data_IF_659067011695
#
_entry.id   IF_659067011695
#
_cell.length_a   1.000
_cell.length_b   1.000
_cell.length_c   1.000
_cell.angle_alpha   90.00
_cell.angle_beta   90.00
_cell.angle_gamma   90.00
#
_symmetry.space_group_name_H-M   'P 1'
#
loop_
_entity.id
_entity.type
_entity.pdbx_description
1 polymer ?
#
# COMPACT_ATOMS: atom_id res chain seq x y z
N UNK A 1 12.37 24.40 6.26
CA UNK A 1 13.34 22.99 6.18
C UNK A 1 12.09 22.76 4.42
N UNK A 2 13.50 23.22 3.86
CA UNK A 2 12.61 22.88 1.90
C UNK A 2 12.26 21.54 1.50
N UNK A 3 11.13 20.82 1.42
CA UNK A 3 10.42 19.91 0.30
C UNK A 3 11.28 19.69 -0.57
N UNK A 4 12.12 17.90 -1.04
CA UNK A 4 12.64 18.19 -2.01
C UNK A 4 11.67 18.31 -3.55
N UNK A 5 12.20 18.88 -4.13
CA UNK A 5 11.27 18.78 -5.53
C UNK A 5 11.31 18.00 -6.38
N UNK A 6 9.99 16.85 -6.37
CA UNK A 6 10.12 15.25 -7.14
C UNK A 6 9.28 15.90 -8.42
N UNK A 7 9.90 14.85 -9.12
CA UNK A 7 9.30 15.31 -10.72
C UNK A 7 8.31 14.10 -11.03
N UNK A 8 7.22 14.48 -11.25
CA UNK A 8 6.50 13.38 -11.56
C UNK A 8 6.61 12.35 -12.22
N UNK A 9 8.07 12.04 -12.70
CA UNK A 9 8.71 10.93 -13.59
C UNK A 9 9.63 10.35 -12.68
N UNK A 10 9.94 10.84 -11.36
CA UNK A 10 10.68 10.03 -10.41
C UNK A 10 10.05 9.31 -9.67
N UNK A 11 8.48 10.11 -9.43
CA UNK A 11 7.33 8.95 -8.62
C UNK A 11 7.14 8.13 -9.22
N UNK A 12 6.68 8.30 -10.79
CA UNK A 12 6.15 7.20 -11.69
C UNK A 12 7.27 6.23 -11.77
N UNK A 13 8.95 6.18 -11.71
CA UNK A 13 10.10 5.08 -11.79
C UNK A 13 9.40 4.95 -10.20
N UNK A 14 9.62 5.24 -8.97
CA UNK A 14 9.03 4.81 -8.07
C UNK A 14 7.56 3.48 -8.13
N UNK A 15 6.84 3.85 -8.60
CA UNK A 15 5.78 3.09 -8.75
C UNK A 15 6.24 1.65 -9.12
N UNK A 16 6.80 2.02 -10.07
CA UNK A 16 7.07 0.75 -11.18
C UNK A 16 7.88 0.08 -10.52
N UNK A 17 9.16 0.73 -9.88
CA UNK A 17 9.86 -0.33 -9.19
C UNK A 17 9.29 -0.42 -8.01
N UNK A 18 8.35 0.04 -7.55
CA UNK A 18 6.90 -0.93 -6.16
C UNK A 18 6.51 -2.25 -6.74
N UNK A 19 5.47 -1.70 -8.07
CA UNK A 19 5.40 -3.13 -8.74
C UNK A 19 6.14 -4.39 -8.65
N UNK A 20 7.18 -3.50 -9.32
CA UNK A 20 8.48 -4.71 -9.43
C UNK A 20 8.60 -5.39 -8.28
N UNK A 21 8.78 -4.89 -6.97
CA UNK A 21 9.11 -5.70 -5.74
C UNK A 21 7.70 -6.31 -5.60
N UNK A 22 6.88 -6.02 -5.39
CA UNK A 22 5.68 -6.99 -5.17
C UNK A 22 5.52 -8.29 -5.95
N UNK A 23 5.88 -8.17 -7.30
CA UNK A 23 5.86 -9.23 -8.15
C UNK A 23 7.16 -10.01 -7.99
N UNK A 24 8.17 -9.80 -7.70
CA UNK A 24 9.24 -10.23 -6.88
C UNK A 24 9.15 -11.03 -6.06
N UNK A 25 8.23 -10.27 -4.84
CA UNK A 25 7.75 -11.05 -3.92
C UNK A 25 6.52 -12.06 -4.03
N UNK A 26 5.70 -11.72 -4.63
CA UNK A 26 4.64 -13.00 -5.24
C UNK A 26 5.61 -14.05 -5.61
N UNK A 27 6.16 -13.77 -6.52
CA UNK A 27 7.27 -15.04 -7.38
C UNK A 27 7.94 -15.74 -6.09
N UNK A 28 8.48 -14.96 -5.08
CA UNK A 28 8.74 -16.04 -3.91
C UNK A 28 7.58 -16.90 -2.77
N UNK A 29 6.73 -16.22 -2.24
CA UNK A 29 6.22 -16.51 -2.14
C UNK A 29 5.34 -17.82 -2.38
N UNK A 30 5.25 -17.83 -4.27
CA UNK A 30 4.97 -19.13 -4.46
C UNK A 30 5.92 -20.07 -4.56
N UNK A 31 7.25 -19.64 -5.10
CA UNK A 31 7.98 -20.65 -4.74
C UNK A 31 8.28 -21.30 -3.37
N UNK A 32 7.79 -20.60 -2.42
CA UNK A 32 8.28 -21.21 -0.98
C UNK A 32 7.16 -22.27 -0.76
N UNK A 33 7.45 -23.23 -0.59
CA UNK A 33 6.65 -24.41 -0.04
C UNK A 33 6.36 -24.31 1.07
N UNK A 34 6.63 -23.99 2.02
CA UNK A 34 6.06 -23.43 2.72
C UNK A 34 4.45 -22.60 3.15
N UNK A 35 4.64 -21.40 2.15
CA UNK A 35 3.74 -20.53 2.07
C UNK A 35 2.20 -20.85 1.86
N UNK A 36 1.42 -20.83 2.92
CA UNK A 36 0.14 -21.39 2.32
C UNK A 36 -0.76 -20.75 1.71
N UNK A 37 -1.96 -21.23 0.89
CA UNK A 37 -2.89 -20.78 -0.12
C UNK A 37 -2.97 -19.31 -0.15
N UNK A 38 -3.76 -18.62 1.32
CA UNK A 38 -4.11 -17.81 1.49
C UNK A 38 -3.27 -16.41 1.33
N UNK A 39 -1.98 -16.95 1.76
CA UNK A 39 -0.57 -16.20 1.12
C UNK A 39 -0.46 -15.70 0.17
N UNK A 40 -0.33 -17.17 -0.51
CA UNK A 40 -0.32 -16.68 -2.56
C UNK A 40 -1.26 -16.11 -2.75
N UNK A 41 -2.56 -16.47 -2.54
CA UNK A 41 -4.00 -15.40 -3.17
C UNK A 41 -3.65 -14.01 -2.92
N UNK A 42 -3.60 -13.84 -1.44
CA UNK A 42 -3.48 -12.54 -1.06
C UNK A 42 -1.59 -11.54 -1.94
N UNK A 43 -0.89 -12.22 -2.13
CA UNK A 43 0.46 -11.92 -2.58
C UNK A 43 0.07 -11.46 -4.10
N UNK A 44 -0.81 -12.24 -5.11
CA UNK A 44 -1.52 -12.29 -6.56
C UNK A 44 -1.67 -11.23 -6.49
N UNK A 45 -3.57 -10.81 -5.42
CA UNK A 45 -3.97 -10.28 -4.99
C UNK A 45 -3.33 -8.52 -5.21
N UNK A 46 -2.72 -8.47 -4.09
CA UNK A 46 -1.75 -6.63 -3.84
C UNK A 46 -0.68 -6.65 -5.06
N UNK A 47 -0.46 -7.70 -5.87
CA UNK A 47 0.43 -7.50 -7.25
C UNK A 47 -0.71 -6.86 -8.37
N UNK A 48 -2.02 -7.05 -8.59
CA UNK A 48 -3.27 -7.27 -9.56
C UNK A 48 -3.49 -5.33 -9.01
N UNK A 49 -3.64 -5.44 -7.62
CA UNK A 49 -3.97 -3.94 -7.17
C UNK A 49 -3.06 -2.70 -7.34
N UNK A 50 -1.72 -3.24 -7.01
CA UNK A 50 -0.26 -2.42 -7.40
C UNK A 50 -0.32 -2.13 -8.85
N UNK A 51 -0.43 -3.26 -9.86
CA UNK A 51 -0.32 -2.99 -11.46
C UNK A 51 -1.26 -1.97 -11.62
N UNK A 52 -2.95 -1.86 -11.57
CA UNK A 52 -3.66 -1.14 -11.69
C UNK A 52 -3.64 0.08 -11.17
N UNK A 53 -3.24 0.53 -9.78
CA UNK A 53 -3.59 1.46 -9.23
C UNK A 53 -2.09 2.37 -9.71
N UNK A 54 -1.01 1.68 -10.21
CA UNK A 54 0.25 2.05 -10.60
C UNK A 54 0.07 3.12 -12.02
N UNK A 55 -1.12 2.17 -12.72
CA UNK A 55 -1.65 2.22 -14.66
C UNK A 55 -2.38 3.81 -14.43
N UNK A 56 -2.94 3.74 -13.14
CA UNK A 56 -3.80 5.03 -12.95
C UNK A 56 -3.72 6.38 -11.88
N UNK A 57 -2.60 5.92 -11.72
CA UNK A 57 -1.48 6.95 -11.06
C UNK A 57 -0.51 7.43 -12.03
N UNK A 58 0.15 6.86 -12.81
CA UNK A 58 0.65 7.27 -14.10
C UNK A 58 -0.33 7.74 -14.95
N UNK A 59 -1.41 7.64 -14.98
CA UNK A 59 -2.11 8.78 -15.83
C UNK A 59 -2.33 10.32 -15.35
N UNK A 60 -2.36 10.30 -14.12
CA UNK A 60 -3.16 11.13 -13.22
C UNK A 60 -1.73 12.36 -12.84
N UNK A 61 -0.65 11.56 -12.89
CA UNK A 61 0.39 12.10 -12.45
C UNK A 61 1.18 12.90 -13.89
N UNK A 62 0.89 12.45 -15.06
CA UNK A 62 0.90 12.99 -16.39
C UNK A 62 -0.02 14.24 -16.96
N UNK A 63 -1.03 14.67 -15.73
CA UNK A 63 -1.85 15.65 -16.16
C UNK A 63 -2.92 15.30 -17.17
N UNK A 64 -3.49 13.62 -17.51
CA UNK A 64 -4.57 13.08 -17.33
C UNK A 64 -5.40 12.94 -16.81
N UNK A 65 -6.30 12.79 -17.37
CA UNK A 65 -8.21 12.69 -16.67
C UNK A 65 -8.27 11.69 -17.52
N UNK A 66 -8.69 10.36 -15.91
CA UNK A 66 -9.62 9.19 -16.11
C UNK A 66 -10.42 9.71 -16.18
N UNK A 67 -11.76 9.20 -17.52
CA UNK A 67 -12.65 9.35 -17.81
C UNK A 67 -13.34 8.29 -16.90
N UNK A 68 -14.76 8.32 -16.01
CA UNK A 68 -15.53 7.21 -15.83
C UNK A 68 -15.54 5.58 -16.42
N UNK A 69 -15.61 5.83 -17.84
CA UNK A 69 -15.41 4.55 -18.71
C UNK A 69 -14.21 4.12 -19.02
N UNK A 70 -13.16 4.28 -18.32
CA UNK A 70 -11.61 4.13 -18.89
C UNK A 70 -11.60 3.17 -18.37
N UNK A 71 -11.27 1.42 -19.13
CA UNK A 71 -11.36 -0.01 -18.24
C UNK A 71 -10.52 0.28 -16.77
N UNK A 72 -9.17 0.81 -17.15
CA UNK A 72 -8.54 0.42 -16.24
C UNK A 72 -9.09 1.15 -14.16
N UNK A 73 -9.94 2.37 -14.67
CA UNK A 73 -10.76 2.74 -13.27
C UNK A 73 -11.98 1.94 -13.01
N UNK A 74 -12.81 1.05 -14.38
CA UNK A 74 -13.71 0.39 -14.11
C UNK A 74 -13.45 -0.80 -13.49
N UNK A 75 -12.17 -1.36 -13.69
CA UNK A 75 -11.64 -2.60 -13.20
C UNK A 75 -11.33 -2.33 -11.89
N UNK A 76 -10.70 -1.36 -11.85
CA UNK A 76 -10.11 -1.20 -10.16
C UNK A 76 -11.38 -0.73 -9.09
N UNK A 77 -12.52 -0.22 -9.86
CA UNK A 77 -13.81 0.35 -9.04
C UNK A 77 -14.24 -0.90 -8.46
N UNK A 78 -14.53 -2.44 -9.42
CA UNK A 78 -14.99 -3.57 -9.45
C UNK A 78 -14.17 -4.47 -8.12
N UNK A 79 -12.78 -4.38 -8.65
CA UNK A 79 -12.01 -5.59 -8.32
C UNK A 79 -11.86 -5.01 -6.90
N UNK A 80 -11.53 -3.52 -6.31
CA UNK A 80 -10.61 -3.60 -5.03
C UNK A 80 -11.88 -3.48 -4.01
N UNK A 81 -12.92 -3.11 -4.02
CA UNK A 81 -14.09 -3.29 -3.01
C UNK A 81 -14.23 -5.28 -2.48
N UNK A 82 -13.66 -5.80 -3.14
CA UNK A 82 -13.94 -7.55 -2.90
C UNK A 82 -12.30 -7.98 -2.24
N UNK A 83 -11.17 -7.01 -3.15
CA UNK A 83 -9.70 -7.33 -2.19
C UNK A 83 -9.39 -6.97 -0.96
N UNK A 84 -10.07 -5.72 -0.95
CA UNK A 84 -9.93 -5.11 0.44
C UNK A 84 -10.97 -5.74 1.19
N UNK A 85 -12.16 -6.32 0.82
CA UNK A 85 -12.91 -6.88 2.57
C UNK A 85 -12.55 -8.39 2.54
N UNK A 86 -11.67 -9.14 1.63
CA UNK A 86 -11.02 -10.13 1.61
C UNK A 86 -9.78 -10.05 2.82
N UNK A 87 -8.99 -8.90 2.61
CA UNK A 87 -8.05 -8.50 3.52
C UNK A 87 -8.48 -8.17 4.65
N UNK A 88 -9.47 -7.54 4.95
CA UNK A 88 -10.36 -7.51 6.08
C UNK A 88 -11.30 -8.65 6.84
N UNK A 89 -11.39 -9.24 6.08
CA UNK A 89 -11.33 -10.66 6.58
C UNK A 89 -10.39 -11.76 7.01
N UNK A 90 -9.23 -11.09 6.78
CA UNK A 90 -8.14 -12.49 6.66
C UNK A 90 -7.30 -11.72 8.36
N UNK A 91 -7.81 -10.39 7.84
CA UNK A 91 -7.59 -9.35 9.58
C UNK A 91 -8.22 -9.87 10.33
N UNK A 92 -10.12 -10.01 10.27
CA UNK A 92 -10.18 -10.59 11.18
C UNK A 92 -10.37 -11.94 11.83
N UNK A 93 -10.09 -12.73 10.77
CA UNK A 93 -10.15 -14.03 10.75
C UNK A 93 -8.35 -14.33 11.74
N UNK A 94 -7.55 -13.92 11.73
CA UNK A 94 -6.25 -13.67 12.58
C UNK A 94 -6.58 -12.99 13.54
N UNK A 95 -7.32 -11.87 14.16
CA UNK A 95 -7.64 -11.64 15.21
C UNK A 95 -8.71 -12.42 16.20
N UNK A 96 -9.62 -12.98 15.37
CA UNK A 96 -9.95 -14.44 16.18
C UNK A 96 -9.21 -15.12 16.78
N UNK A 97 -8.68 -15.85 15.62
CA UNK A 97 -7.61 -17.25 16.34
C UNK A 97 -6.64 -16.17 17.14
N UNK A 98 -5.82 -15.39 17.41
CA UNK A 98 -5.59 -14.71 18.39
C UNK A 98 -6.27 -15.18 19.90
N UNK A 99 -7.37 -14.08 19.60
CA UNK A 99 -8.21 -13.69 20.90
C UNK A 99 -8.63 -15.31 21.41
N UNK A 100 -8.62 -16.63 20.72
CA UNK A 100 -9.03 -17.93 21.06
C UNK A 100 -7.84 -18.42 21.26
N UNK A 101 -6.94 -17.72 21.28
CA UNK A 101 -5.73 -17.86 22.39
C UNK A 101 -4.83 -19.09 21.22
N UNK A 102 -4.99 -19.07 19.75
CA UNK A 102 -4.55 -19.86 19.13
C UNK A 102 -2.56 -19.37 19.21
N UNK A 103 -1.78 -18.52 19.78
CA UNK A 103 -0.68 -18.40 20.68
C UNK A 103 -0.34 -18.00 21.31
N UNK A 104 -0.49 -19.27 22.47
CA UNK A 104 -0.43 -19.12 23.68
C UNK A 104 1.31 -18.26 24.08
N UNK A 105 2.11 -19.22 23.06
CA UNK A 105 3.45 -18.54 24.02
C UNK A 105 3.79 -16.90 23.09
N UNK A 106 2.88 -16.16 22.83
CA UNK A 106 3.46 -14.82 21.67
C UNK A 106 3.27 -13.60 22.85
N UNK A 107 4.01 -12.89 22.99
CA UNK A 107 4.00 -11.65 23.58
C UNK A 107 2.91 -10.70 23.48
N UNK A 108 1.99 -10.98 24.35
CA UNK A 108 0.37 -10.17 24.01
C UNK A 108 0.38 -8.35 23.41
N UNK A 109 1.72 -7.53 23.86
CA UNK A 109 1.71 -6.60 22.97
C UNK A 109 2.07 -6.73 21.83
N UNK A 110 3.00 -7.54 21.32
CA UNK A 110 3.41 -7.47 20.46
C UNK A 110 2.08 -7.97 19.21
N UNK A 111 1.51 -9.18 19.56
CA UNK A 111 0.24 -9.12 18.90
C UNK A 111 -0.59 -7.90 19.50
N UNK A 112 -0.82 -7.33 20.08
CA UNK A 112 -1.65 -6.26 20.06
C UNK A 112 -1.48 -5.21 18.86
N UNK A 113 -0.39 -5.18 18.72
CA UNK A 113 0.22 -4.01 17.89
C UNK A 113 0.25 -4.52 16.49
N UNK A 114 0.66 -5.63 15.85
CA UNK A 114 0.03 -6.30 14.72
C UNK A 114 -1.34 -6.41 14.26
N UNK A 115 -2.11 -6.68 15.24
CA UNK A 115 -3.43 -6.60 15.14
C UNK A 115 -3.65 -5.02 14.30
N UNK A 116 -2.97 -4.00 15.77
CA UNK A 116 -3.72 -2.79 15.17
C UNK A 116 -3.17 -2.03 14.15
N UNK A 117 -1.69 -2.55 13.94
CA UNK A 117 -1.10 -1.61 12.69
C UNK A 117 -1.87 -2.45 11.45
N UNK A 118 -1.80 -3.82 10.98
CA UNK A 118 -2.77 -4.15 10.11
C UNK A 118 -4.04 -4.22 9.88
N UNK A 119 -4.97 -3.35 10.80
CA UNK A 119 -6.43 -3.54 10.75
C UNK A 119 -6.32 -1.94 10.27
N UNK A 120 -5.48 -0.67 10.61
CA UNK A 120 -4.96 0.21 10.20
C UNK A 120 -4.48 0.53 8.73
N UNK A 121 -3.98 -0.44 8.23
CA UNK A 121 -3.63 -0.44 6.91
C UNK A 121 -4.34 -0.98 5.97
N UNK A 122 -5.77 -1.81 6.75
CA UNK A 122 -6.54 -2.13 5.85
C UNK A 122 -7.66 -0.86 5.92
N UNK A 123 -7.97 -0.26 6.80
CA UNK A 123 -8.95 1.34 7.01
C UNK A 123 -8.55 2.17 6.06
N UNK A 124 -7.17 2.56 6.03
CA UNK A 124 -5.89 3.40 5.70
C UNK A 124 -5.98 3.23 4.27
N UNK A 125 -5.79 1.99 3.64
CA UNK A 125 -5.87 1.80 2.38
C UNK A 125 -7.23 1.85 1.60
N UNK A 126 -8.66 1.55 2.53
CA UNK A 126 -9.77 1.73 1.60
C UNK A 126 -9.95 3.25 1.50
N UNK A 127 -9.95 3.85 2.53
CA UNK A 127 -9.84 5.60 2.40
C UNK A 127 -9.10 5.72 0.90
N UNK A 128 -7.90 5.20 0.76
CA UNK A 128 -6.84 6.06 0.13
C UNK A 128 -7.58 5.70 -1.58
N UNK A 129 -8.20 4.48 -1.91
CA UNK A 129 -8.91 3.96 -2.66
C UNK A 129 -9.79 4.98 -3.18
N UNK A 130 -10.72 4.65 -2.23
CA UNK A 130 -11.72 6.21 -2.23
C UNK A 130 -11.39 7.14 -2.87
N UNK A 131 -10.69 8.13 -1.96
CA UNK A 131 -10.06 9.06 -2.34
C UNK A 131 -9.53 9.45 -3.80
N UNK A 132 -8.66 8.30 -4.14
CA UNK A 132 -7.90 7.78 -5.26
C UNK A 132 -8.80 8.27 -6.20
N UNK A 133 -9.92 7.58 -6.68
CA UNK A 133 -11.09 7.35 -7.61
C UNK A 133 -11.97 8.77 -7.65
N UNK A 134 -11.74 9.50 -6.72
CA UNK A 134 -12.45 10.95 -6.50
C UNK A 134 -11.66 11.91 -7.14
N UNK A 135 -10.32 11.69 -6.72
CA UNK A 135 -8.82 12.65 -7.35
C UNK A 135 -8.18 13.08 -8.82
N UNK A 136 -8.57 11.23 -8.82
CA UNK A 136 -8.48 10.87 -10.37
C UNK A 136 -10.00 11.53 -11.74
N UNK A 137 -10.57 11.13 -11.13
CA UNK A 137 -11.68 11.56 -11.46
C UNK A 137 -12.19 13.19 -11.87
N UNK A 138 -11.65 13.80 -10.71
CA UNK A 138 -11.84 15.27 -10.57
C UNK A 138 -10.72 15.78 -9.87
N UNK A 139 -9.25 16.08 -10.79
CA UNK A 139 -8.22 16.32 -10.84
C UNK A 139 -8.24 18.06 -10.07
N UNK A 140 -9.00 19.02 -10.43
CA UNK A 140 -9.34 20.00 -9.63
C UNK A 140 -9.83 19.96 -8.15
N UNK A 141 -10.31 19.08 -7.59
CA UNK A 141 -10.44 18.97 -6.32
C UNK A 141 -9.58 19.10 -5.19
N UNK A 142 -9.36 20.50 -4.88
CA UNK A 142 -8.28 20.82 -3.65
C UNK A 142 -8.69 20.00 -2.82
N UNK A 143 -9.44 19.47 -2.08
CA UNK A 143 -10.04 19.30 -1.26
C UNK A 143 -9.39 17.45 -0.78
N UNK A 144 -10.08 16.96 -2.10
CA UNK A 144 -9.56 15.64 -2.46
C UNK A 144 -7.98 15.25 -2.72
N UNK A 145 -7.25 16.07 -3.26
CA UNK A 145 -6.04 16.16 -3.23
C UNK A 145 -5.27 16.63 -2.02
N UNK A 146 -5.53 17.44 -1.11
CA UNK A 146 -4.80 17.75 0.41
C UNK A 146 -5.11 16.18 1.08
N UNK A 147 -6.49 15.51 0.70
CA UNK A 147 -6.75 13.84 2.07
C UNK A 147 -5.84 13.13 1.65
N UNK A 148 -5.36 13.07 -0.05
CA UNK A 148 -5.02 12.01 -0.56
C UNK A 148 -3.62 12.01 -0.01
N UNK A 149 -3.26 13.37 -0.06
CA UNK A 149 -1.78 13.44 0.33
C UNK A 149 -1.19 12.76 1.40
N UNK A 150 -2.44 13.09 2.36
CA UNK A 150 -2.06 13.07 3.94
C UNK A 150 -2.12 11.20 3.69
N UNK A 151 -3.27 10.97 3.44
CA UNK A 151 -3.70 9.42 3.26
C UNK A 151 -2.44 8.69 2.76
N UNK A 152 -1.29 9.29 1.73
CA UNK A 152 -0.39 8.91 1.17
C UNK A 152 0.84 8.62 2.57
N UNK A 153 0.83 9.53 3.60
CA UNK A 153 1.34 9.80 4.59
C UNK A 153 1.25 8.57 5.82
N UNK A 154 -0.21 8.62 6.09
CA UNK A 154 -0.81 7.57 6.56
C UNK A 154 -0.28 5.97 6.60
N UNK A 155 -0.25 5.90 5.13
CA UNK A 155 -0.48 4.81 4.44
C UNK A 155 1.35 4.05 4.63
N UNK A 156 2.54 5.63 4.23
CA UNK A 156 4.10 5.39 4.43
C UNK A 156 4.79 5.02 5.66
N UNK A 157 3.76 5.48 6.98
CA UNK A 157 3.73 5.65 8.51
C UNK A 157 4.14 4.03 8.60
N UNK A 158 2.29 3.25 8.74
CA UNK A 158 1.84 2.01 8.17
C UNK A 158 2.65 0.81 7.68
N UNK A 159 3.50 1.25 6.49
CA UNK A 159 3.87 0.66 5.79
C UNK A 159 5.19 -0.02 6.56
N UNK A 160 6.19 1.18 7.05
CA UNK A 160 7.06 1.66 7.50
C UNK A 160 7.05 0.39 8.84
N UNK A 161 5.46 0.63 9.24
CA UNK A 161 5.43 -0.36 10.99
C UNK A 161 5.47 -1.66 10.80
N UNK A 162 4.59 -1.74 9.23
CA UNK A 162 4.72 -3.64 8.91
C UNK A 162 6.00 -3.81 8.61
N UNK A 163 6.74 -3.13 7.83
CA UNK A 163 7.98 -3.68 7.59
C UNK A 163 8.90 -4.27 8.79
N UNK A 164 8.71 -3.09 9.58
CA UNK A 164 9.45 -3.25 10.92
C UNK A 164 9.07 -4.91 11.75
N UNK A 165 7.45 -5.22 11.29
CA UNK A 165 6.98 -6.48 12.08
C UNK A 165 7.35 -7.60 11.40
N UNK A 166 7.57 -7.60 10.22
CA UNK A 166 7.88 -8.53 8.79
C UNK A 166 9.53 -8.61 9.31
N UNK A 167 10.00 -7.94 10.00
CA UNK A 167 11.45 -8.44 10.18
C UNK A 167 11.91 -8.39 11.45
N UNK A 168 11.45 -7.71 12.28
CA UNK A 168 11.65 -8.24 13.74
C UNK A 168 11.21 -9.02 14.00
N UNK A 169 11.93 -10.13 14.77
CA UNK A 169 11.82 -11.06 15.68
C UNK A 169 10.37 -10.73 17.04
N UNK A 170 8.83 -11.08 16.93
CA UNK A 170 8.19 -10.90 17.32
C UNK A 170 8.42 -11.80 18.77
N UNK A 171 8.18 -11.76 19.97
CA UNK A 171 8.39 -12.28 21.40
C UNK A 171 7.70 -13.50 21.64
N UNK A 172 8.50 -14.56 21.32
CA UNK A 172 7.46 -15.71 21.50
C UNK A 172 6.80 -16.64 20.44
N UNK A 173 7.68 -16.32 19.17
CA UNK A 173 7.27 -17.01 17.74
C UNK A 173 9.21 -17.23 17.65
N UNK A 174 8.75 -18.45 16.75
CA UNK A 174 9.51 -18.21 15.12
C UNK A 174 10.17 -17.44 15.01
N UNK A 175 11.22 -16.46 14.73
CA UNK A 175 11.65 -15.65 14.19
C UNK A 175 11.97 -15.69 12.76
N UNK A 176 11.94 -14.78 11.59
CA UNK A 176 11.65 -14.58 10.35
C UNK A 176 13.25 -15.36 9.73
N UNK A 177 12.87 -16.03 8.77
CA UNK A 177 14.60 -16.73 8.17
C UNK A 177 15.21 -15.51 7.30
N UNK A 178 16.13 -15.45 7.63
CA UNK A 178 17.34 -14.51 6.61
C UNK A 178 16.79 -14.09 5.81
N UNK A 179 16.29 -15.32 4.79
CA UNK A 179 15.52 -14.69 3.15
C UNK A 179 14.41 -13.84 3.68
N UNK A 180 13.94 -14.33 4.40
CA UNK A 180 12.02 -13.71 4.70
C UNK A 180 12.31 -12.19 4.94
N UNK A 181 13.23 -11.75 6.38
CA UNK A 181 14.11 -10.62 6.21
C UNK A 181 14.60 -10.06 5.48
N UNK A 182 15.16 -10.35 4.12
CA UNK A 182 15.73 -9.33 3.04
C UNK A 182 14.72 -9.26 2.08
N UNK A 183 13.65 -10.39 1.87
CA UNK A 183 12.73 -10.05 0.85
C UNK A 183 11.46 -9.14 1.21
N UNK A 184 11.03 -9.38 2.37
CA UNK A 184 9.91 -8.48 2.79
C UNK A 184 10.59 -7.12 3.53
N UNK A 185 12.16 -7.17 4.00
CA UNK A 185 12.65 -5.71 4.17
C UNK A 185 12.61 -4.86 3.35
N UNK A 186 13.32 -5.56 2.11
CA UNK A 186 13.26 -4.89 0.83
C UNK A 186 12.39 -4.05 0.03
N UNK A 187 11.08 -5.25 0.18
CA UNK A 187 9.77 -4.65 -0.55
C UNK A 187 9.47 -3.64 0.71
N UNK A 188 9.27 -3.69 1.38
CA UNK A 188 8.45 -2.82 2.84
C UNK A 188 9.09 -1.54 2.53
N UNK A 189 11.11 -1.01 2.61
CA UNK A 189 11.41 -0.15 2.38
C UNK A 189 11.38 0.78 0.79
N UNK A 190 11.13 -0.47 -0.43
CA UNK A 190 10.61 0.29 -1.35
C UNK A 190 9.44 0.76 -1.79
N UNK A 191 8.28 0.48 -0.79
CA UNK A 191 7.17 0.47 -0.70
C UNK A 191 6.79 1.82 -0.36
N UNK A 192 7.15 2.14 1.12
CA UNK A 192 7.58 3.32 1.81
C UNK A 192 8.29 4.37 0.84
N UNK A 193 9.37 4.24 0.22
CA UNK A 193 9.72 5.10 -0.47
C UNK A 193 8.90 5.34 -1.79
N UNK A 194 8.01 4.40 -2.14
CA UNK A 194 7.02 5.18 -3.64
C UNK A 194 5.79 6.12 -3.40
N UNK A 195 5.69 5.16 -2.02
CA UNK A 195 4.39 6.16 -1.58
C UNK A 195 4.86 7.74 -1.33
N UNK A 196 6.08 8.33 -0.50
CA UNK A 196 6.82 9.32 0.22
C UNK A 196 7.20 10.38 -1.41
N UNK A 197 7.49 9.28 -2.34
CA UNK A 197 7.77 10.10 -3.85
C UNK A 197 6.48 10.38 -4.40
N UNK A 198 5.09 10.01 -4.54
CA UNK A 198 4.44 9.83 -4.82
C UNK A 198 3.43 11.28 -4.36
N UNK A 199 3.60 11.12 -2.71
CA UNK A 199 3.04 12.33 -1.85
C UNK A 199 4.01 13.35 -2.19
N UNK A 200 5.05 13.39 -2.78
CA UNK A 200 5.74 14.98 -2.77
C UNK A 200 5.80 15.23 -3.82
N UNK A 201 5.62 14.44 -5.46
CA UNK A 201 5.35 14.55 -6.36
C UNK A 201 3.91 15.48 -6.61
N UNK A 202 3.07 15.27 -5.88
CA UNK A 202 1.57 15.16 -5.95
C UNK A 202 1.34 17.02 -5.02
N UNK A 203 2.30 17.15 -3.73
CA UNK A 203 2.30 18.12 -3.31
C UNK A 203 3.10 19.23 -4.22
N UNK A 204 4.19 18.81 -5.16
CA UNK A 204 4.76 20.09 -5.70
C UNK A 204 3.85 19.99 -7.26
N UNK A 205 3.25 19.02 -7.77
CA UNK A 205 2.06 19.71 -8.95
C UNK A 205 0.84 20.49 -8.05
N UNK A 206 0.57 20.23 -7.14
CA UNK A 206 -0.51 21.50 -6.59
C UNK A 206 0.13 22.97 -6.85
N UNK A 207 1.11 22.78 -5.74
CA UNK A 207 2.06 24.28 -6.32
C UNK A 207 2.18 25.05 -7.17
N UNK A 208 2.52 23.83 -8.40
CA UNK A 208 2.44 24.64 -9.62
C UNK A 208 0.88 25.05 -10.16
N UNK A 209 0.14 24.46 -10.22
CA UNK A 209 -1.31 24.48 -10.22
C UNK A 209 -2.13 26.12 -9.06
N UNK A 210 -1.52 26.06 -8.25
CA UNK A 210 -1.96 27.45 -7.47
C UNK A 210 -0.97 28.43 -8.29
N UNK A 211 -0.09 28.65 -8.35
CA UNK A 211 0.71 29.49 -9.43
C UNK A 211 0.48 29.74 -10.42
N UNK A 212 -0.80 29.11 -11.12
CA UNK A 212 -0.76 29.32 -12.66
C UNK A 212 -2.42 29.90 -12.50
N UNK A 213 -3.30 30.24 -11.35
CA UNK A 213 -4.23 30.51 -11.17
C UNK A 213 -4.70 31.94 -10.68
N UNK A 214 -3.13 32.71 -10.10
CA UNK A 214 -2.64 33.89 -9.93
C UNK A 214 -2.20 34.88 -10.93
#
# INVERSE_FOLDING_TARGET
MNSPRISPLVALVGLWVRLGSIAALTVYVFLDSTSDPFSRIDALASAVLTLLWTLLMGVYLRGGNVLPTDPRRVWLTWLYPWLIAFEGAVWSLYTFTVLLGALPDANPIALFVVISVWGASVAVNFLMFAVSLRVIGHPEDTTGRAQFTELLNWAAALAAANTVMNVVRLGGTPGPSPSDQIAFGLQGVVEVAALLLLRWALKEQDRGRDTQAT
#
